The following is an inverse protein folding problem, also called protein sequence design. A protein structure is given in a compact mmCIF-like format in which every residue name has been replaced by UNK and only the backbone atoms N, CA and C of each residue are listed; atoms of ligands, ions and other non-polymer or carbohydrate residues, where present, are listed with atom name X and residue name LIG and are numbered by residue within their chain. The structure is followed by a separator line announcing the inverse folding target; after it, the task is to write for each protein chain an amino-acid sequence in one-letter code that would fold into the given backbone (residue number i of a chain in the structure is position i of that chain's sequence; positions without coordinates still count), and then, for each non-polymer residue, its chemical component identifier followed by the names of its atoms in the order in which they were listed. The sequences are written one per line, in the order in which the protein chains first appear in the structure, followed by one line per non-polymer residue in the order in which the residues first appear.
data_IF_299272197227
#
_entry.id   IF_299272197227
#
_cell.length_a   1.000
_cell.length_b   1.000
_cell.length_c   1.000
_cell.angle_alpha   90.00
_cell.angle_beta   90.00
_cell.angle_gamma   90.00
#
_symmetry.space_group_name_H-M   'P 1'
#
loop_
_entity.id
_entity.type
_entity.pdbx_description
1 polymer ?
#
# COMPACT_ATOMS: atom_id res chain seq x y z
N UNK A 1 28.03 -9.97 13.10
CA UNK A 1 27.84 -8.53 12.61
C UNK A 1 27.13 -7.85 13.63
N UNK A 2 27.31 -6.14 13.89
CA UNK A 2 26.28 -5.51 14.63
C UNK A 2 25.12 -5.07 13.50
N UNK A 3 23.94 -4.83 14.16
CA UNK A 3 22.94 -3.75 13.70
C UNK A 3 22.92 -2.55 14.22
N UNK A 4 21.99 -1.96 14.08
CA UNK A 4 20.93 -0.78 14.82
C UNK A 4 19.51 -1.23 15.07
N UNK A 5 19.54 -1.10 16.26
CA UNK A 5 18.34 -1.02 16.91
C UNK A 5 17.81 0.25 17.01
N UNK A 6 16.66 0.60 16.55
CA UNK A 6 16.31 2.06 16.75
C UNK A 6 14.44 2.00 17.23
N UNK A 7 14.47 2.39 18.29
CA UNK A 7 12.76 2.69 18.90
C UNK A 7 12.51 3.96 18.81
N UNK A 8 11.48 4.63 18.21
CA UNK A 8 10.80 5.69 17.98
C UNK A 8 9.58 5.53 18.91
N UNK A 9 9.23 7.08 19.07
CA UNK A 9 8.01 7.26 20.01
C UNK A 9 6.66 6.85 18.93
N UNK A 10 6.14 6.94 19.59
CA UNK A 10 4.57 7.62 18.97
C UNK A 10 4.88 7.94 17.42
N UNK A 11 4.70 7.75 16.16
CA UNK A 11 4.94 9.48 14.80
C UNK A 11 3.63 9.01 14.56
N UNK A 12 3.16 10.20 13.37
CA UNK A 12 1.95 10.33 12.68
C UNK A 12 2.12 9.61 11.36
N UNK A 13 1.11 9.93 10.97
CA UNK A 13 1.03 8.61 9.27
C UNK A 13 1.85 9.25 8.79
N UNK A 14 2.17 10.87 8.30
CA UNK A 14 3.34 11.39 7.09
C UNK A 14 4.82 11.09 7.66
N UNK A 15 5.28 10.49 8.50
CA UNK A 15 6.46 10.45 9.29
C UNK A 15 6.50 8.29 9.16
N UNK A 16 5.32 8.56 9.64
CA UNK A 16 5.54 6.94 9.27
C UNK A 16 5.78 6.32 7.92
N UNK A 17 4.57 6.49 6.80
CA UNK A 17 4.92 6.01 5.77
C UNK A 17 6.65 6.62 4.79
N UNK A 18 7.15 7.27 5.75
CA UNK A 18 8.48 8.17 5.13
C UNK A 18 9.71 7.66 6.24
N UNK A 19 9.77 7.31 7.31
CA UNK A 19 10.34 6.70 8.11
C UNK A 19 11.88 5.97 7.39
N UNK A 20 11.11 4.64 6.71
CA UNK A 20 12.05 3.79 6.18
C UNK A 20 13.11 3.90 5.35
N UNK A 21 12.74 5.39 4.35
CA UNK A 21 13.66 5.85 3.06
C UNK A 21 14.86 6.49 4.20
N UNK A 22 15.10 7.45 4.87
CA UNK A 22 15.91 8.08 5.31
C UNK A 22 16.89 7.09 5.54
N UNK A 23 16.44 5.80 6.39
CA UNK A 23 17.10 4.84 7.02
C UNK A 23 17.59 4.39 5.79
N UNK A 24 17.04 3.77 5.05
CA UNK A 24 17.37 3.19 3.85
C UNK A 24 18.79 3.87 3.09
N UNK A 25 18.60 5.11 2.52
CA UNK A 25 19.37 6.49 2.61
C UNK A 25 20.86 6.31 3.31
N UNK A 26 20.41 6.50 4.79
CA UNK A 26 21.84 6.05 5.62
C UNK A 26 22.19 4.51 4.98
N UNK A 27 22.03 3.34 5.31
CA UNK A 27 22.42 2.35 5.13
C UNK A 27 22.75 2.05 3.28
N UNK A 28 22.70 2.67 2.32
CA UNK A 28 22.83 2.53 0.65
C UNK A 28 23.95 3.62 1.22
N UNK A 29 24.52 4.32 1.84
CA UNK A 29 25.84 5.08 1.91
C UNK A 29 27.04 4.14 2.99
N UNK A 30 26.44 3.04 3.17
CA UNK A 30 27.80 2.20 4.13
C UNK A 30 26.94 2.27 5.25
N UNK A 31 26.02 2.81 5.87
CA UNK A 31 25.57 2.42 7.14
C UNK A 31 25.18 1.23 8.00
N UNK A 32 25.27 0.89 8.86
CA UNK A 32 24.75 -0.48 9.37
C UNK A 32 22.95 -0.38 9.33
N UNK A 33 23.09 -1.78 8.73
CA UNK A 33 21.81 -2.54 8.79
C UNK A 33 20.81 -2.28 9.85
N UNK A 34 19.28 -1.38 9.90
CA UNK A 34 18.83 -1.28 10.79
C UNK A 34 17.36 -2.04 10.88
N UNK A 35 17.23 -1.99 12.40
CA UNK A 35 15.66 -2.68 12.48
C UNK A 35 14.97 -1.92 13.81
N UNK A 36 14.29 -1.23 12.56
CA UNK A 36 13.55 0.16 13.63
C UNK A 36 12.11 -0.32 13.60
N UNK A 37 11.53 0.32 15.18
CA UNK A 37 10.22 -0.22 15.90
C UNK A 37 9.61 0.78 16.43
N UNK A 38 8.40 0.85 16.41
CA UNK A 38 7.53 2.33 16.77
C UNK A 38 5.85 1.38 16.15
N UNK A 39 5.04 2.72 16.54
CA UNK A 39 3.38 3.01 16.49
C UNK A 39 3.17 4.32 15.87
N UNK A 40 2.13 4.30 15.25
CA UNK A 40 1.50 5.88 15.64
C UNK A 40 1.01 6.39 16.62
N UNK A 41 0.80 7.92 16.61
CA UNK A 41 -0.01 8.59 17.76
C UNK A 41 -1.35 8.57 17.26
N UNK A 42 -1.58 8.36 15.83
CA UNK A 42 -3.42 8.51 15.98
C UNK A 42 -3.82 7.70 14.29
N UNK A 43 -4.97 7.19 14.57
CA UNK A 43 -4.92 6.43 13.29
C UNK A 43 -5.20 7.24 12.06
N UNK A 44 -4.99 6.61 10.77
CA UNK A 44 -5.12 7.49 9.56
C UNK A 44 -5.52 6.57 8.66
N UNK A 45 -5.83 6.98 7.64
CA UNK A 45 -6.03 5.94 6.14
C UNK A 45 -5.16 6.25 5.06
N UNK A 46 -4.14 5.09 5.07
CA UNK A 46 -3.41 4.96 3.78
C UNK A 46 -3.33 4.51 2.79
N UNK A 47 -3.30 5.42 1.57
CA UNK A 47 -3.83 5.08 0.21
C UNK A 47 -2.69 5.01 -0.82
N UNK A 48 -2.69 3.88 -1.42
CA UNK A 48 -1.62 3.58 -2.34
C UNK A 48 -1.34 4.27 -3.40
N UNK A 49 -0.84 4.70 -4.28
CA UNK A 49 0.45 5.34 -5.01
C UNK A 49 -0.93 5.54 -6.52
N UNK A 50 -1.44 4.60 -6.68
CA UNK A 50 -2.33 4.61 -7.86
C UNK A 50 -3.45 4.73 -7.54
N UNK A 51 -4.26 4.31 -6.58
CA UNK A 51 -5.71 4.86 -5.79
C UNK A 51 -5.81 6.30 -6.21
N UNK A 52 -7.50 6.02 -6.74
CA UNK A 52 -7.64 6.96 -6.21
C UNK A 52 -8.75 7.88 -5.00
N UNK A 53 -8.41 8.63 -3.92
CA UNK A 53 -9.02 8.93 -2.83
C UNK A 53 -10.43 8.46 -2.73
N UNK A 54 -10.92 9.59 -3.58
CA UNK A 54 -12.91 9.32 -3.36
C UNK A 54 -13.24 8.12 -4.24
N UNK A 55 -12.94 7.33 -4.36
CA UNK A 55 -13.02 5.68 -4.85
C UNK A 55 -12.41 4.66 -3.40
N UNK A 56 -11.69 5.27 -2.51
CA UNK A 56 -11.33 3.80 -1.49
C UNK A 56 -11.77 4.71 -0.10
N UNK A 57 -11.96 6.10 0.10
CA UNK A 57 -11.87 6.74 1.37
C UNK A 57 -13.48 7.43 1.48
N UNK A 58 -13.88 6.72 2.34
CA UNK A 58 -14.96 7.77 3.26
C UNK A 58 -14.62 9.08 3.87
N UNK A 59 -14.14 10.38 2.61
CA UNK A 59 -14.12 11.09 2.67
C UNK A 59 -15.04 11.98 4.39
N UNK A 60 -16.47 11.86 4.57
CA UNK A 60 -17.01 12.36 4.78
C UNK A 60 -16.80 11.93 6.62
N UNK A 61 -16.44 10.66 6.57
CA UNK A 61 -16.33 10.11 8.59
C UNK A 61 -14.92 10.46 8.46
N UNK A 62 -13.98 10.24 7.22
CA UNK A 62 -12.47 10.55 7.88
C UNK A 62 -12.29 11.98 8.29
N UNK A 63 -12.77 12.41 7.48
CA UNK A 63 -13.20 14.12 7.90
C UNK A 63 -13.53 14.88 9.83
N UNK A 64 -15.24 13.92 9.45
CA UNK A 64 -16.02 14.01 10.84
C UNK A 64 -14.92 13.70 11.83
N UNK A 65 -14.24 12.85 11.66
CA UNK A 65 -13.57 11.71 12.83
C UNK A 65 -11.74 12.13 13.22
N UNK A 66 -11.17 13.50 12.08
CA UNK A 66 -10.22 14.17 12.61
C UNK A 66 -9.23 13.04 11.83
N UNK A 67 -9.49 11.77 11.12
CA UNK A 67 -8.77 10.87 10.74
C UNK A 67 -8.10 11.15 9.42
N UNK A 68 -6.67 11.58 9.13
CA UNK A 68 -6.08 11.62 7.73
C UNK A 68 -6.18 11.07 6.99
N UNK A 69 -6.01 11.43 5.64
CA UNK A 69 -5.60 10.56 5.02
C UNK A 69 -4.37 11.02 4.15
N UNK A 70 -3.05 9.90 4.18
CA UNK A 70 -1.92 9.78 3.97
C UNK A 70 -1.60 9.04 2.79
N UNK A 71 -0.98 9.72 1.57
CA UNK A 71 -0.77 8.64 0.42
C UNK A 71 0.84 8.22 0.34
N UNK A 72 1.19 7.43 0.02
CA UNK A 72 2.50 6.56 0.06
C UNK A 72 2.87 6.36 -1.35
N UNK A 73 4.35 6.49 -1.28
CA UNK A 73 4.86 5.89 -2.74
C UNK A 73 4.61 4.72 -3.46
N UNK A 74 4.18 4.00 -2.61
CA UNK A 74 3.74 2.37 -2.98
C UNK A 74 2.56 2.07 -3.67
N UNK A 75 2.64 0.94 -4.45
CA UNK A 75 1.31 0.52 -4.88
C UNK A 75 0.37 -0.33 -4.25
N UNK A 76 -0.26 -1.17 -4.41
CA UNK A 76 -1.56 -1.88 -3.18
C UNK A 76 -2.71 -0.86 -2.80
N UNK A 77 -3.43 -1.76 -1.94
CA UNK A 77 -4.79 -1.30 -1.36
C UNK A 77 -4.52 -0.30 -0.37
N UNK A 78 -5.87 0.47 -0.45
CA UNK A 78 -5.84 1.02 1.08
C UNK A 78 -6.01 0.62 2.60
N UNK A 79 -5.27 1.12 3.10
CA UNK A 79 -4.95 0.13 4.93
C UNK A 79 -5.70 1.01 5.64
N UNK A 80 -5.83 1.37 6.82
CA UNK A 80 -6.31 1.91 7.80
C UNK A 80 -5.40 1.54 9.28
N UNK A 81 -4.21 2.85 9.44
CA UNK A 81 -3.03 2.18 10.41
C UNK A 81 -3.57 2.35 11.79
N UNK A 82 -3.80 2.05 13.04
CA UNK A 82 -4.05 2.50 14.24
C UNK A 82 -3.28 2.39 15.40
N UNK A 83 -3.09 2.89 16.42
CA UNK A 83 -2.43 2.81 17.18
C UNK A 83 -2.18 1.50 18.66
N UNK A 84 -3.16 0.45 17.62
CA UNK A 84 -3.15 -0.96 18.06
C UNK A 84 -1.64 -1.71 17.28
N UNK A 85 -0.83 -1.32 16.35
CA UNK A 85 0.02 -1.62 15.86
C UNK A 85 0.94 -1.29 15.93
N UNK A 86 1.78 -2.40 16.09
CA UNK A 86 3.48 -2.22 16.16
C UNK A 86 4.20 -2.34 15.05
N UNK A 87 4.88 -1.55 14.37
CA UNK A 87 5.19 -1.07 13.22
C UNK A 87 6.40 -0.86 13.25
N UNK A 88 7.50 -1.83 12.00
CA UNK A 88 8.67 -2.53 12.06
C UNK A 88 9.18 -2.23 10.63
N UNK A 89 10.48 -1.77 10.25
CA UNK A 89 11.19 -1.39 9.36
C UNK A 89 12.51 -2.56 9.51
N UNK A 90 12.60 -3.38 8.84
CA UNK A 90 14.17 -3.75 8.71
C UNK A 90 15.03 -3.56 7.37
N UNK A 91 15.85 -2.80 7.73
CA UNK A 91 16.56 -2.06 6.64
C UNK A 91 17.85 -2.60 6.25
N UNK A 92 18.29 -3.13 5.12
CA UNK A 92 19.42 -3.95 4.87
C UNK A 92 20.31 -3.47 3.93
N UNK A 93 21.34 -3.90 3.36
CA UNK A 93 21.83 -3.59 2.79
C UNK A 93 21.54 -4.75 1.82
N UNK A 94 21.31 -4.34 0.51
CA UNK A 94 21.10 -4.88 -0.80
C UNK A 94 21.53 -6.28 -0.86
N UNK A 95 23.11 -6.18 -0.79
CA UNK A 95 23.87 -7.54 -0.64
C UNK A 95 23.71 -8.80 0.42
N UNK A 96 23.33 -8.55 1.45
CA UNK A 96 22.71 -9.32 2.40
C UNK A 96 21.65 -9.73 2.44
N UNK A 97 20.55 -9.50 1.56
CA UNK A 97 18.84 -9.91 1.48
C UNK A 97 18.99 -10.60 0.30
N UNK A 98 18.43 -11.77 0.21
CA UNK A 98 18.13 -12.72 -0.89
C UNK A 98 17.04 -11.86 -1.77
N UNK A 99 17.59 -12.28 -3.31
CA UNK A 99 17.19 -11.70 -4.12
C UNK A 99 15.58 -12.15 -4.02
N UNK A 100 15.32 -13.83 -3.84
CA UNK A 100 14.42 -14.12 -3.80
C UNK A 100 13.30 -13.87 -2.92
N UNK A 101 12.12 -13.50 -2.75
CA UNK A 101 10.86 -12.71 -2.15
C UNK A 101 10.44 -13.61 -0.99
N UNK A 102 10.50 -15.22 -1.53
CA UNK A 102 10.37 -15.84 -0.83
C UNK A 102 11.29 -16.09 0.49
N UNK A 103 12.27 -16.26 -0.10
CA UNK A 103 13.70 -16.55 0.98
C UNK A 103 14.14 -15.67 1.93
N UNK A 104 13.75 -13.92 1.46
CA UNK A 104 13.80 -12.79 1.78
C UNK A 104 13.01 -12.83 3.24
N UNK A 105 11.77 -13.24 3.09
CA UNK A 105 10.27 -13.65 4.12
C UNK A 105 10.62 -14.36 4.78
N UNK A 106 11.03 -15.48 4.76
CA UNK A 106 11.83 -16.63 5.28
C UNK A 106 12.69 -15.89 6.54
N UNK A 107 13.56 -15.75 6.07
CA UNK A 107 14.93 -15.25 6.92
C UNK A 107 14.55 -14.06 7.56
N UNK A 108 14.01 -13.50 6.84
CA UNK A 108 13.53 -12.08 8.14
C UNK A 108 12.76 -11.58 8.98
N UNK A 109 11.78 -12.74 8.47
CA UNK A 109 10.30 -12.46 9.26
C UNK A 109 10.44 -13.63 10.72
N UNK A 110 10.76 -15.06 10.54
CA UNK A 110 11.21 -16.08 11.77
C UNK A 110 11.33 -15.68 12.87
N UNK A 111 12.28 -14.42 12.45
CA UNK A 111 12.07 -14.11 14.26
C UNK A 111 11.03 -13.80 14.75
N UNK A 112 9.98 -12.84 13.86
CA UNK A 112 8.96 -12.08 14.38
C UNK A 112 8.18 -13.70 14.57
N UNK A 113 7.98 -14.37 14.09
CA UNK A 113 7.29 -15.74 14.15
C UNK A 113 7.65 -16.63 15.35
N UNK A 114 8.94 -16.84 15.67
CA UNK A 114 9.64 -17.27 16.91
C UNK A 114 8.90 -15.86 18.14
N UNK A 115 8.92 -15.29 18.15
CA UNK A 115 8.19 -14.18 18.95
C UNK A 115 7.28 -14.19 19.65
N UNK A 116 6.10 -14.46 18.46
CA UNK A 116 4.75 -14.97 19.00
C UNK A 116 4.42 -16.75 19.24
N UNK A 117 5.73 -17.32 18.66
CA UNK A 117 5.62 -18.71 19.71
C UNK A 117 5.98 -18.72 20.80
N UNK A 118 6.56 -17.72 21.19
CA UNK A 118 7.07 -17.52 22.43
C UNK A 118 6.36 -17.13 23.54
N UNK A 119 4.99 -16.57 23.21
CA UNK A 119 3.91 -15.99 23.67
C UNK A 119 3.07 -16.98 24.00
N UNK A 120 3.50 -18.01 23.78
CA UNK A 120 2.33 -19.91 23.28
C UNK A 120 1.80 -19.84 22.25
N UNK A 121 1.82 -18.71 21.12
CA UNK A 121 0.55 -19.03 19.75
C UNK A 121 1.39 -19.37 18.94
N UNK A 122 0.54 -20.51 18.58
CA UNK A 122 0.55 -21.18 17.24
C UNK A 122 0.92 -20.33 15.81
N UNK A 123 1.71 -19.66 15.35
CA UNK A 123 1.94 -18.26 14.76
C UNK A 123 3.09 -19.33 13.89
N UNK A 124 3.01 -18.63 12.18
CA UNK A 124 3.39 -19.51 10.89
C UNK A 124 3.59 -18.71 10.29
N UNK A 125 4.63 -18.28 9.18
CA UNK A 125 4.90 -17.21 7.84
C UNK A 125 3.56 -18.17 6.87
N UNK A 126 2.93 -17.05 5.93
CA UNK A 126 2.29 -17.70 4.70
C UNK A 126 2.47 -16.34 3.85
N UNK A 127 3.22 -16.89 3.19
CA UNK A 127 3.50 -16.00 2.00
C UNK A 127 4.43 -14.65 2.97
N UNK A 128 4.24 -13.56 2.52
CA UNK A 128 4.45 -12.20 2.94
C UNK A 128 3.62 -12.13 4.84
N UNK A 129 2.31 -12.77 4.93
CA UNK A 129 1.68 -12.30 6.14
C UNK A 129 2.44 -13.21 7.32
N UNK A 130 1.99 -13.15 8.80
CA UNK A 130 2.29 -13.95 9.65
C UNK A 130 0.77 -14.18 10.29
N UNK A 131 0.63 -15.60 10.61
CA UNK A 131 -0.74 -16.18 10.75
C UNK A 131 -0.55 -16.63 12.53
N UNK A 132 -1.81 -16.75 13.18
CA UNK A 132 -2.05 -17.36 14.35
C UNK A 132 -3.18 -18.01 14.24
N UNK A 133 -3.31 -19.20 14.53
CA UNK A 133 -4.35 -20.17 14.05
C UNK A 133 -4.73 -19.62 12.90
N UNK A 134 -4.18 -20.13 12.00
CA UNK A 134 -4.41 -19.10 10.62
C UNK A 134 -4.95 -17.88 10.23
N UNK A 135 -5.28 -17.09 11.07
CA UNK A 135 -5.94 -15.46 11.25
C UNK A 135 -4.66 -14.40 11.15
N UNK A 136 -4.22 -13.71 10.04
CA UNK A 136 -3.17 -12.46 10.07
C UNK A 136 -3.58 -11.75 11.12
N UNK A 137 -2.01 -11.94 11.62
CA UNK A 137 -1.73 -10.88 12.87
C UNK A 137 -0.55 -10.21 12.49
N UNK A 138 0.28 -10.11 10.98
CA UNK A 138 1.25 -9.43 10.65
C UNK A 138 1.12 -9.20 9.52
N UNK A 139 0.86 -7.93 8.81
CA UNK A 139 1.36 -8.22 6.98
C UNK A 139 2.43 -7.30 7.13
N UNK A 140 3.16 -7.57 6.06
CA UNK A 140 4.55 -7.65 5.25
C UNK A 140 4.56 -6.79 4.11
N UNK A 141 5.22 -6.13 3.70
CA UNK A 141 5.63 -5.72 2.22
C UNK A 141 7.16 -5.18 2.36
N UNK A 142 7.92 -5.83 1.07
CA UNK A 142 9.57 -5.82 0.52
C UNK A 142 9.21 -4.16 -0.32
N UNK A 143 10.56 -3.85 -0.57
CA UNK A 143 11.01 -2.65 -1.35
C UNK A 143 12.34 -2.49 -1.58
N UNK A 144 12.91 -2.43 -2.62
CA UNK A 144 14.49 -1.75 -3.04
C UNK A 144 14.24 -0.67 -2.75
N UNK A 145 15.30 0.54 -2.54
CA UNK A 145 15.40 2.02 -2.17
C UNK A 145 17.24 2.03 -2.47
N UNK A 146 17.84 2.59 -3.14
CA UNK A 146 19.33 2.62 -3.84
C UNK A 146 19.82 1.24 -3.55
N UNK A 147 20.77 0.88 -2.59
CA UNK A 147 21.45 0.02 -2.70
C UNK A 147 20.94 -0.47 -1.04
N UNK A 148 19.79 -0.70 -0.60
CA UNK A 148 19.05 -0.90 0.26
C UNK A 148 17.93 -1.93 0.40
N UNK A 149 17.74 -2.49 0.75
CA UNK A 149 16.23 -3.55 1.16
C UNK A 149 15.68 -3.48 2.00
N UNK A 150 14.10 -2.65 2.14
CA UNK A 150 13.28 -3.06 3.13
C UNK A 150 12.19 -3.40 3.13
N UNK A 151 12.17 -3.98 4.52
CA UNK A 151 11.28 -4.85 4.85
C UNK A 151 10.32 -4.12 5.89
N UNK A 152 8.87 -3.66 5.11
CA UNK A 152 8.17 -2.96 6.22
C UNK A 152 6.80 -3.97 6.79
N UNK A 153 6.62 -3.71 7.86
CA UNK A 153 6.16 -4.68 8.84
C UNK A 153 5.12 -4.36 10.05
N UNK A 154 3.96 -5.51 10.52
CA UNK A 154 3.46 -4.63 11.29
C UNK A 154 3.27 -6.35 12.78
N UNK A 155 2.93 -5.85 13.69
CA UNK A 155 2.36 -6.54 14.67
C UNK A 155 1.24 -5.89 15.42
N UNK A 156 0.08 -6.60 15.03
CA UNK A 156 -1.43 -6.35 15.33
C UNK A 156 -1.34 -6.70 17.08
N UNK A 157 -1.24 -5.68 17.94
CA UNK A 157 -1.32 -5.54 19.31
C UNK A 157 -2.86 -5.60 19.63
N UNK A 158 -3.85 -4.39 18.87
CA UNK A 158 -5.02 -4.49 18.88
C UNK A 158 -5.32 -4.50 17.48
N UNK A 159 -6.86 -4.99 17.03
CA UNK A 159 -7.53 -5.01 15.91
C UNK A 159 -8.97 -4.27 16.24
N UNK A 160 -9.05 -2.73 15.30
CA UNK A 160 -10.39 -2.02 15.62
C UNK A 160 -11.29 -2.37 14.36
N UNK A 161 -11.48 -3.42 13.47
CA UNK A 161 -12.36 -3.68 12.49
C UNK A 161 -13.14 -3.23 12.57
N UNK A 162 -13.79 -2.32 13.20
CA UNK A 162 -15.35 -1.52 12.94
C UNK A 162 -14.51 0.29 12.36
N UNK A 163 -13.69 0.39 13.06
CA UNK A 163 -13.08 1.53 13.02
C UNK A 163 -12.33 1.22 11.62
N UNK A 164 -11.71 0.64 10.76
CA UNK A 164 -10.97 0.39 9.63
C UNK A 164 -12.12 0.40 8.51
N UNK A 165 -13.27 -0.90 9.26
CA UNK A 165 -14.22 -0.32 7.77
C UNK A 165 -15.19 0.81 7.54
N UNK A 166 -15.37 1.76 8.98
CA UNK A 166 -15.69 3.24 8.66
C UNK A 166 -15.04 4.36 7.52
N UNK A 167 -13.59 3.91 7.35
CA UNK A 167 -12.75 5.38 7.09
C UNK A 167 -12.90 4.79 5.24
N UNK A 168 -13.24 2.98 5.05
CA UNK A 168 -13.36 2.72 3.73
C UNK A 168 -14.25 3.23 2.95
N UNK A 169 -14.66 3.67 1.83
CA UNK A 169 -15.56 3.74 1.25
C UNK A 169 -16.45 2.55 0.41
N UNK A 170 -17.43 2.33 0.57
CA UNK A 170 -18.41 1.15 0.67
C UNK A 170 -19.86 1.63 -0.16
N UNK A 171 -20.29 0.38 -0.71
CA UNK A 171 -22.14 0.83 -1.49
C UNK A 171 -22.75 0.86 -0.54
N UNK A 172 -22.69 0.14 0.73
CA UNK A 172 -23.58 0.57 1.56
C UNK A 172 -23.52 0.16 2.95
N UNK A 173 -24.12 0.71 3.83
CA UNK A 173 -23.85 0.14 5.78
C UNK A 173 -23.72 -1.40 6.01
N UNK A 174 -25.04 -1.78 4.86
CA UNK A 174 -24.77 -3.46 4.95
C UNK A 174 -23.58 -4.10 4.15
N UNK A 175 -22.95 -3.49 3.48
CA UNK A 175 -21.74 -4.01 3.34
C UNK A 175 -20.53 -3.59 4.03
N UNK A 176 -20.74 -2.32 4.60
CA UNK A 176 -19.61 -2.20 5.81
C UNK A 176 -19.84 -3.22 6.88
N UNK A 177 -21.02 -3.48 7.32
CA UNK A 177 -20.93 -4.71 8.04
C UNK A 177 -20.94 -5.87 8.01
N UNK A 178 -20.58 -6.37 6.91
CA UNK A 178 -20.38 -7.76 6.34
C UNK A 178 -18.55 -7.45 5.86
N UNK A 179 -18.48 -6.18 6.10
CA UNK A 179 -16.33 -5.72 5.68
C UNK A 179 -16.03 -6.04 7.04
N UNK A 180 -16.24 -5.50 7.89
CA UNK A 180 -15.84 -5.30 9.52
C UNK A 180 -16.10 -6.63 10.15
N UNK A 181 -17.35 -7.64 9.74
CA UNK A 181 -17.07 -8.72 9.97
C UNK A 181 -16.30 -9.97 9.28
N UNK A 182 -15.94 -9.76 8.16
CA UNK A 182 -14.74 -10.54 7.44
C UNK A 182 -13.97 -10.14 8.11
N UNK A 183 -13.24 -8.99 8.14
CA UNK A 183 -11.95 -8.97 8.68
C UNK A 183 -11.53 -9.30 9.99
N UNK A 184 -12.84 -9.03 10.42
CA UNK A 184 -12.74 -9.75 12.50
C UNK A 184 -12.50 -10.99 12.16
N UNK A 185 -12.87 -11.72 11.16
CA UNK A 185 -13.11 -13.39 11.17
C UNK A 185 -11.06 -13.69 10.93
N UNK A 186 -11.16 -12.77 9.85
CA UNK A 186 -9.49 -12.66 9.04
C UNK A 186 -8.52 -12.53 9.46
N UNK A 187 -8.32 -11.38 10.85
CA UNK A 187 -7.29 -11.16 11.42
C UNK A 187 -7.43 -11.12 12.51
N UNK A 188 -6.32 -11.19 13.44
CA UNK A 188 -6.46 -11.76 15.06
C UNK A 188 -5.32 -10.81 15.61
N UNK A 189 -5.71 -10.36 16.60
CA UNK A 189 -4.30 -9.43 17.58
C UNK A 189 -3.75 -10.09 18.91
N UNK A 190 -2.17 -9.45 19.06
CA UNK A 190 -2.40 -9.85 20.86
C UNK A 190 -3.18 -10.47 21.79
N UNK A 191 -4.20 -9.29 21.70
CA UNK A 191 -5.00 -8.81 22.70
C UNK A 191 -6.08 -9.63 22.63
N UNK A 192 -6.69 -10.31 21.10
CA UNK A 192 -7.35 -11.02 21.13
C UNK A 192 -7.12 -12.77 21.38
N UNK A 193 -6.01 -12.69 21.02
CA UNK A 193 -4.94 -14.49 21.06
C UNK A 193 -4.40 -14.86 22.47
N UNK A 194 -3.76 -13.38 23.29
CA UNK A 194 -3.58 -13.74 24.90
C UNK A 194 -4.54 -12.95 25.78
N UNK A 195 -5.49 -12.55 25.79
CA UNK A 195 -6.81 -11.80 26.22
C UNK A 195 -5.60 -10.74 27.36
N UNK A 196 -4.42 -9.84 26.71
CA UNK A 196 -4.06 -8.98 27.08
C UNK A 196 -3.39 -8.44 26.13
N UNK A 197 -2.60 -7.41 26.47
CA UNK A 197 -1.70 -6.78 25.20
C UNK A 197 -0.53 -6.16 26.31
N UNK A 198 0.32 -7.05 25.24
CA UNK A 198 1.61 -7.05 26.17
C UNK A 198 2.55 -6.01 25.87
N UNK A 199 3.24 -5.38 26.58
CA UNK A 199 3.95 -4.04 26.64
C UNK A 199 4.82 -4.12 25.56
N UNK A 200 4.96 -2.93 24.87
CA UNK A 200 6.14 -2.63 23.70
C UNK A 200 7.50 -2.82 24.06
N UNK A 201 8.29 -2.37 25.03
CA UNK A 201 9.31 -2.56 25.72
C UNK A 201 9.85 -3.99 25.49
N UNK A 202 8.80 -4.78 26.20
CA UNK A 202 8.64 -6.24 26.69
C UNK A 202 8.87 -7.19 25.02
N UNK A 203 8.23 -6.32 24.09
CA UNK A 203 8.26 -6.92 22.69
C UNK A 203 9.32 -6.76 22.04
N UNK A 204 10.00 -5.16 22.07
CA UNK A 204 10.97 -4.83 21.40
C UNK A 204 12.10 -5.96 21.94
N UNK A 205 12.92 -6.12 23.14
CA UNK A 205 13.17 -7.04 23.84
C UNK A 205 13.15 -8.62 23.58
N UNK A 206 12.30 -9.38 22.94
CA UNK A 206 11.89 -10.57 22.82
C UNK A 206 12.38 -10.46 21.01
N UNK A 207 11.97 -9.11 20.32
CA UNK A 207 12.59 -9.44 19.20
C UNK A 207 13.47 -9.47 19.03
N UNK A 208 14.25 -8.31 19.73
CA UNK A 208 16.26 -8.05 19.92
C UNK A 208 16.51 -9.61 20.24
N UNK A 209 16.02 -10.03 20.97
CA UNK A 209 16.66 -11.39 21.33
C UNK A 209 16.88 -12.74 20.03
N UNK A 210 15.50 -12.39 19.55
CA UNK A 210 15.24 -13.36 18.43
C UNK A 210 16.06 -13.51 17.16
N UNK A 211 16.13 -12.20 16.78
CA UNK A 211 16.83 -11.61 15.62
C UNK A 211 18.26 -11.69 16.17
N UNK A 212 18.63 -11.31 16.94
CA UNK A 212 20.40 -11.65 17.59
C UNK A 212 20.45 -13.57 17.35
N UNK A 213 19.56 -14.32 18.23
CA UNK A 213 19.59 -15.89 18.08
C UNK A 213 19.86 -16.43 16.56
N UNK A 214 18.64 -15.89 15.61
CA UNK A 214 18.25 -16.54 14.58
C UNK A 214 19.11 -16.20 13.54
N UNK A 215 19.99 -14.52 13.90
CA UNK A 215 20.61 -13.73 12.62
C UNK A 215 22.28 -14.64 12.48
N UNK A 216 22.53 -14.48 14.08
CA UNK A 216 24.07 -14.44 14.75
C UNK A 216 24.36 -12.96 14.72
N UNK A 217 23.49 -12.11 14.46
CA UNK A 217 24.07 -10.78 14.71
C UNK A 217 23.75 -10.06 16.44
N UNK A 218 24.47 -8.48 16.19
CA UNK A 218 24.30 -7.86 17.51
C UNK A 218 23.83 -7.16 17.23
N UNK A 219 22.73 -6.54 18.42
CA UNK A 219 22.26 -4.52 18.24
C UNK A 219 22.84 -4.02 19.19
N UNK A 220 23.08 -2.60 18.64
CA UNK A 220 23.23 -1.69 19.38
C UNK A 220 22.12 -0.68 19.27
N UNK A 221 21.46 -0.55 20.42
CA UNK A 221 21.01 0.40 20.52
C UNK A 221 21.19 2.18 20.25
N UNK A 222 20.27 2.42 18.97
CA UNK A 222 20.67 3.52 18.21
C UNK A 222 19.64 4.49 18.48
N UNK A 223 19.80 5.83 18.04
CA UNK A 223 18.95 6.77 17.90
C UNK A 223 18.83 7.28 16.47
N UNK A 224 18.19 7.28 15.45
CA UNK A 224 18.37 8.38 14.34
C UNK A 224 19.32 9.55 13.93
N UNK A 225 20.45 9.41 13.13
CA UNK A 225 21.37 10.23 13.18
C UNK A 225 20.37 11.63 12.93
N UNK A 226 21.34 13.15 12.98
CA UNK A 226 20.61 14.28 12.71
C UNK A 226 20.51 14.18 11.47
N UNK A 227 21.06 14.03 10.31
CA UNK A 227 20.90 13.86 8.80
C UNK A 227 19.85 12.93 8.73
N UNK A 228 19.40 11.48 9.56
CA UNK A 228 18.52 10.87 8.93
C UNK A 228 16.57 11.62 9.21
N UNK A 229 16.88 12.42 10.69
CA UNK A 229 15.77 13.35 11.32
C UNK A 229 15.42 14.36 10.11
N UNK A 230 16.79 15.11 9.76
CA UNK A 230 16.09 16.16 8.71
C UNK A 230 15.79 16.00 7.56
N UNK A 231 16.24 14.82 6.73
CA UNK A 231 15.77 14.01 5.27
C UNK A 231 14.49 13.88 6.03
N UNK A 232 14.08 13.24 7.13
CA UNK A 232 12.59 12.36 7.24
C UNK A 232 11.61 13.55 7.54
N UNK A 233 12.11 14.91 8.10
CA UNK A 233 10.95 15.74 8.09
C UNK A 233 10.89 16.38 7.08
N UNK A 234 11.84 16.49 6.27
CA UNK A 234 11.54 17.01 4.83
C UNK A 234 10.66 16.23 4.06
N UNK A 235 11.06 14.72 4.30
CA UNK A 235 9.71 13.88 3.53
C UNK A 235 8.33 13.49 3.58
N UNK A 236 8.10 13.85 5.58
CA UNK A 236 7.18 14.17 5.66
C UNK A 236 6.62 15.30 5.47
N UNK A 237 7.02 16.38 5.10
CA UNK A 237 6.58 18.18 4.71
C UNK A 237 6.16 17.76 3.35
N UNK A 238 6.91 16.94 2.40
CA UNK A 238 6.40 16.91 1.02
C UNK A 238 5.24 15.77 1.12
N UNK A 239 4.96 15.14 2.14
CA UNK A 239 3.38 14.23 1.93
C UNK A 239 2.64 14.72 2.44
N UNK A 240 2.66 15.77 3.36
CA UNK A 240 1.25 16.57 4.05
C UNK A 240 0.61 17.47 3.14
N UNK A 241 1.54 17.44 1.44
CA UNK A 241 1.09 18.58 0.38
C UNK A 241 -0.21 17.67 -0.12
N UNK A 242 -1.49 18.77 0.17
CA UNK A 242 -3.10 17.84 -0.75
C UNK A 242 -2.62 18.19 -2.25
N UNK A 243 -2.13 18.31 -2.84
CA UNK A 243 -1.94 18.01 -4.37
C UNK A 243 -0.82 16.59 -4.91
N UNK A 244 -0.17 16.25 -3.43
CA UNK A 244 0.43 14.90 -3.47
C UNK A 244 -0.69 14.16 -2.68
N UNK A 245 -1.49 14.05 -2.16
CA UNK A 245 -2.57 13.37 -0.84
C UNK A 245 -3.78 13.32 -2.49
N UNK A 246 -4.13 14.13 -3.07
CA UNK A 246 -5.22 13.92 -4.05
C UNK A 246 -4.67 13.73 -5.33
N UNK A 247 -3.05 13.70 -5.78
CA UNK A 247 -2.70 14.10 -7.26
C UNK A 247 -3.64 13.19 -8.06
N UNK A 248 -4.47 11.99 -7.90
CA UNK A 248 -4.25 11.14 -8.87
C UNK A 248 -5.96 11.30 -8.80
N UNK A 249 -6.49 11.82 -8.09
CA UNK A 249 -7.84 12.29 -8.28
C UNK A 249 -7.93 13.86 -8.68
N UNK A 250 -6.79 14.51 -9.07
CA UNK A 250 -6.73 15.76 -9.26
C UNK A 250 -6.38 16.14 -11.21
N UNK A 251 -5.63 14.82 -11.07
CA UNK A 251 -5.87 14.52 -12.87
C UNK A 251 -6.52 14.26 -13.59
N UNK A 252 -7.46 14.25 -13.36
CA UNK A 252 -9.07 14.17 -14.01
C UNK A 252 -10.02 14.40 -13.24
N UNK A 253 -10.13 15.79 -12.65
CA UNK A 253 -11.44 15.84 -11.57
C UNK A 253 -12.95 15.99 -11.91
N UNK A 254 -12.79 15.80 -13.24
CA UNK A 254 -14.11 15.60 -14.05
C UNK A 254 -14.63 14.22 -13.85
N UNK A 255 -13.69 13.32 -13.72
CA UNK A 255 -14.35 11.68 -14.12
C UNK A 255 -14.30 11.33 -12.31
N UNK A 256 -15.49 11.66 -12.31
CA UNK A 256 -16.45 11.32 -11.02
C UNK A 256 -17.64 10.48 -10.97
N UNK A 257 -17.97 8.95 -11.53
CA UNK A 257 -18.47 8.04 -11.70
C UNK A 257 -17.92 6.77 -11.42
N UNK A 258 -18.88 6.30 -10.41
CA UNK A 258 -18.55 4.46 -10.12
C UNK A 258 -19.38 3.79 -10.99
N UNK A 259 -20.09 4.29 -12.18
CA UNK A 259 -21.03 3.33 -13.05
C UNK A 259 -20.49 3.83 -14.77
N UNK A 260 -21.59 3.60 -15.48
CA UNK A 260 -21.80 4.07 -16.99
C UNK A 260 -22.92 4.92 -16.81
N UNK A 261 -22.51 5.96 -17.73
CA UNK A 261 -23.58 6.97 -17.67
C UNK A 261 -23.59 7.73 -18.95
N UNK A 262 -24.48 7.83 -19.84
CA UNK A 262 -24.36 8.61 -20.90
C UNK A 262 -25.20 9.98 -20.03
N UNK A 263 -24.05 11.14 -20.86
CA UNK A 263 -24.81 12.51 -20.54
C UNK A 263 -25.11 12.87 -21.91
N UNK A 264 -25.05 12.84 -22.53
CA UNK A 264 -25.41 13.38 -23.72
C UNK A 264 -25.41 12.15 -25.56
N UNK A 265 -26.25 12.25 -26.25
CA UNK A 265 -26.11 11.94 -27.76
C UNK A 265 -24.56 11.48 -27.36
N UNK A 266 -23.58 12.63 -27.41
CA UNK A 266 -22.14 12.86 -28.15
C UNK A 266 -21.06 12.53 -27.09
N UNK A 267 -21.88 11.90 -25.47
CA UNK A 267 -21.01 12.26 -24.69
C UNK A 267 -21.07 11.13 -23.62
N UNK A 268 -20.44 9.88 -23.62
CA UNK A 268 -20.61 9.07 -21.82
C UNK A 268 -19.62 8.93 -21.51
N UNK A 269 -19.58 8.44 -19.65
CA UNK A 269 -18.35 8.44 -19.00
C UNK A 269 -18.93 7.04 -18.48
N UNK A 270 -17.58 6.42 -18.71
CA UNK A 270 -18.26 5.12 -18.18
C UNK A 270 -16.91 4.18 -17.11
N UNK A 271 -17.56 3.75 -15.49
CA UNK A 271 -16.27 3.56 -14.60
C UNK A 271 -16.35 1.39 -15.17
N UNK A 272 -15.38 0.90 -14.69
CA UNK A 272 -14.95 -0.49 -14.29
C UNK A 272 -14.22 -0.73 -13.45
N UNK A 273 -14.57 -1.52 -12.79
CA UNK A 273 -13.92 -2.60 -11.83
C UNK A 273 -13.37 -3.57 -12.67
N UNK A 274 -12.17 -3.67 -12.59
CA UNK A 274 -11.76 -4.95 -13.72
C UNK A 274 -10.87 -5.88 -12.69
N UNK A 275 -10.69 -7.21 -12.62
CA UNK A 275 -9.92 -8.10 -11.37
C UNK A 275 -9.35 -8.92 -12.45
N UNK A 276 -8.27 -8.31 -12.68
CA UNK A 276 -6.97 -9.17 -12.65
C UNK A 276 -6.00 -9.89 -12.27
N UNK A 277 -4.85 -10.22 -11.88
CA UNK A 277 -4.34 -10.22 -10.77
C UNK A 277 -4.13 -9.50 -9.68
N UNK A 278 -4.70 -8.11 -9.69
CA UNK A 278 -4.85 -6.68 -8.79
C UNK A 278 -6.33 -6.44 -9.60
N UNK A 279 -6.68 -5.43 -8.82
CA UNK A 279 -8.05 -4.70 -9.01
C UNK A 279 -7.32 -3.25 -9.77
N UNK A 280 -8.08 -3.19 -11.24
CA UNK A 280 -7.69 -2.15 -12.01
C UNK A 280 -9.07 -1.83 -12.02
N UNK A 281 -8.93 -0.46 -11.95
CA UNK A 281 -9.93 0.83 -12.26
C UNK A 281 -9.96 1.21 -12.76
N UNK A 282 -10.83 1.30 -14.19
CA UNK A 282 -10.78 2.51 -15.78
C UNK A 282 -12.03 3.32 -15.41
N UNK A 283 -11.85 5.00 -15.28
CA UNK A 283 -13.00 5.59 -15.52
C UNK A 283 -12.64 6.01 -16.94
N UNK A 284 -13.22 6.05 -18.06
CA UNK A 284 -13.25 6.96 -19.31
C UNK A 284 -14.21 7.89 -19.61
N UNK A 285 -14.37 8.62 -20.25
CA UNK A 285 -15.23 9.52 -20.77
C UNK A 285 -14.87 9.73 -22.39
N UNK A 286 -16.17 9.47 -23.44
CA UNK A 286 -15.89 9.10 -24.40
C UNK A 286 -16.83 10.61 -25.05
N UNK A 287 -16.29 11.33 -26.07
CA UNK A 287 -16.99 12.30 -26.83
C UNK A 287 -16.75 12.55 -28.04
N UNK A 288 -18.18 11.95 -28.91
CA UNK A 288 -18.34 11.60 -30.01
C UNK A 288 -17.38 10.90 -30.66
N UNK A 289 -17.89 9.43 -29.89
CA UNK A 289 -17.02 8.35 -30.03
C UNK A 289 -15.42 7.91 -29.77
N UNK A 290 -14.65 9.08 -29.73
CA UNK A 290 -13.48 9.16 -29.43
C UNK A 290 -13.01 9.20 -27.92
N UNK A 291 -12.07 8.51 -27.23
CA UNK A 291 -11.71 8.29 -25.61
C UNK A 291 -11.29 9.67 -25.00
N UNK A 292 -12.10 10.74 -25.12
CA UNK A 292 -11.19 11.95 -24.67
C UNK A 292 -10.57 11.81 -23.39
N UNK A 293 -10.87 11.62 -22.55
CA UNK A 293 -10.00 11.52 -21.24
C UNK A 293 -10.14 9.86 -20.58
N UNK A 294 -9.16 9.32 -19.93
CA UNK A 294 -8.92 7.90 -19.03
C UNK A 294 -8.17 8.09 -17.45
N UNK A 295 -8.79 8.10 -16.73
CA UNK A 295 -8.11 7.65 -15.55
C UNK A 295 -7.84 6.02 -15.45
N UNK A 296 -6.80 5.85 -15.43
CA UNK A 296 -6.33 4.03 -14.56
C UNK A 296 -6.15 4.26 -13.43
N UNK A 297 -6.76 3.70 -12.44
CA UNK A 297 -6.22 3.73 -11.31
C UNK A 297 -6.74 2.28 -10.24
N UNK A 298 -6.04 2.15 -8.93
CA UNK A 298 -5.87 0.43 -8.97
C UNK A 298 -5.33 0.60 -7.59
N UNK A 299 -5.12 -0.95 -6.95
CA UNK A 299 -4.35 -1.47 -5.94
C UNK A 299 -3.03 -2.35 -6.48
N UNK A 300 -2.58 -2.38 -7.97
CA UNK A 300 -1.33 -2.87 -8.16
C UNK A 300 -0.44 -2.01 -8.24
N UNK A 301 1.10 -2.57 -8.79
CA UNK A 301 2.42 -1.93 -8.55
C UNK A 301 2.89 -1.71 -9.83
N UNK A 302 3.53 -0.74 -9.58
CA UNK A 302 4.37 0.00 -11.05
C UNK A 302 6.09 0.02 -10.42
N UNK A 303 6.71 -0.88 -10.74
CA UNK A 303 7.87 -0.81 -10.10
C UNK A 303 9.18 0.20 -11.37
N UNK A 304 8.75 -0.33 -12.49
CA UNK A 304 9.27 1.11 -13.27
C UNK A 304 8.36 0.79 -14.97
N UNK A 305 8.87 1.83 -15.77
CA UNK A 305 8.91 3.39 -14.81
C UNK A 305 7.90 3.58 -13.77
N UNK A 306 7.70 4.64 -13.24
CA UNK A 306 6.82 4.87 -12.05
C UNK A 306 5.89 5.82 -12.57
N UNK A 307 6.38 6.54 -13.39
CA UNK A 307 5.33 7.57 -14.09
C UNK A 307 4.86 6.36 -15.72
N UNK A 308 4.30 5.00 -15.45
CA UNK A 308 3.78 4.59 -16.71
C UNK A 308 2.19 4.77 -16.91
N UNK A 309 1.54 4.83 -15.86
CA UNK A 309 0.34 5.12 -15.69
C UNK A 309 -0.29 6.45 -16.20
N UNK A 310 0.40 7.75 -15.87
CA UNK A 310 0.58 9.17 -16.55
C UNK A 310 0.54 9.16 -17.85
N UNK A 311 1.96 8.20 -18.50
CA UNK A 311 2.34 8.30 -19.28
C UNK A 311 1.42 7.32 -20.53
N UNK A 312 0.55 6.60 -20.17
CA UNK A 312 -0.26 5.44 -20.65
C UNK A 312 -1.42 6.24 -21.11
N UNK A 313 -2.03 7.07 -19.78
CA UNK A 313 -3.54 7.97 -19.83
C UNK A 313 -3.02 9.19 -20.89
N UNK A 314 -2.05 9.43 -20.77
CA UNK A 314 -1.45 10.69 -22.11
C UNK A 314 -1.86 10.02 -23.72
N UNK A 315 -1.71 8.56 -23.59
CA UNK A 315 -1.34 8.42 -24.88
C UNK A 315 -2.69 7.69 -25.48
N UNK A 316 -3.85 7.20 -24.48
CA UNK A 316 -4.83 6.99 -24.84
C UNK A 316 -5.57 8.09 -24.84
N UNK A 317 -5.57 9.09 -24.36
CA UNK A 317 -6.08 9.99 -24.50
C UNK A 317 -6.42 11.26 -26.30
N UNK A 318 -7.81 10.88 -26.80
CA UNK A 318 -7.60 11.76 -27.76
C UNK A 318 -7.68 10.62 -28.85
N UNK A 319 -7.80 9.25 -28.20
CA UNK A 319 -7.40 8.11 -29.53
C UNK A 319 -9.16 7.83 -30.05
N UNK A 320 -9.21 6.92 -31.30
CA UNK A 320 -10.63 5.75 -31.54
C UNK A 320 -10.80 4.89 -30.66
N UNK A 321 -11.87 4.37 -30.52
CA UNK A 321 -12.00 2.68 -29.80
C UNK A 321 -11.20 1.85 -30.65
N UNK A 322 -11.23 1.62 -31.77
CA UNK A 322 -10.43 0.15 -32.61
C UNK A 322 -8.93 1.01 -32.52
N UNK A 323 -8.29 1.97 -32.17
CA UNK A 323 -6.79 2.63 -31.81
C UNK A 323 -6.06 2.06 -30.40
N UNK A 324 -6.96 1.91 -29.48
CA UNK A 324 -6.89 1.31 -28.35
C UNK A 324 -5.87 0.45 -27.72
N UNK A 325 -6.08 -0.56 -28.30
CA UNK A 325 -5.56 -1.69 -28.39
C UNK A 325 -3.96 -1.93 -29.02
N UNK A 326 -4.10 -0.93 -29.99
CA UNK A 326 -2.86 -0.52 -30.23
C UNK A 326 -1.91 0.03 -29.96
N UNK A 327 -2.31 1.03 -29.28
CA UNK A 327 -1.91 2.43 -28.56
C UNK A 327 -1.36 1.46 -26.86
N UNK A 328 -2.07 0.92 -26.21
CA UNK A 328 -1.56 0.10 -24.96
C UNK A 328 -0.49 -1.30 -25.41
N UNK A 329 -0.42 -2.02 -26.70
CA UNK A 329 0.08 -2.85 -26.73
C UNK A 329 1.72 -2.11 -27.42
N UNK A 330 1.67 -0.91 -28.22
CA UNK A 330 2.60 0.83 -28.37
C UNK A 330 3.35 0.65 -26.99
N UNK A 331 2.40 1.24 -26.12
CA UNK A 331 3.52 1.74 -24.93
C UNK A 331 3.96 0.69 -23.70
N UNK A 332 3.12 -0.93 -24.39
CA UNK A 332 3.95 -1.97 -23.31
C UNK A 332 5.38 -2.22 -23.90
N UNK A 333 5.52 -2.22 -25.39
CA UNK A 333 6.35 -2.37 -25.78
C UNK A 333 7.83 -1.04 -26.00
N UNK A 334 7.38 0.13 -25.61
CA UNK A 334 8.30 1.30 -25.59
C UNK A 334 8.82 1.16 -24.46
N UNK A 335 7.62 1.10 -23.49
CA UNK A 335 8.37 1.62 -21.88
C UNK A 335 8.45 0.76 -21.29
N UNK A 336 8.10 -0.81 -21.42
CA UNK A 336 8.71 -1.78 -21.16
C UNK A 336 8.68 -1.66 -19.31
N UNK A 337 7.01 -1.98 -19.08
CA UNK A 337 7.05 -1.46 -17.72
C UNK A 337 6.69 -2.69 -16.78
N UNK A 338 7.61 -2.72 -15.39
CA UNK A 338 7.50 -3.88 -14.85
C UNK A 338 6.62 -3.84 -13.90
N UNK A 339 5.37 -4.47 -13.94
CA UNK A 339 4.16 -4.30 -13.17
C UNK A 339 3.82 -5.60 -12.01
N UNK A 340 3.24 -5.48 -11.19
CA UNK A 340 2.57 -6.39 -10.15
C UNK A 340 1.24 -5.96 -10.34
N UNK A 341 0.44 -6.67 -10.93
CA UNK A 341 -1.58 -6.92 -11.14
C UNK A 341 -1.93 -6.87 -11.86
N UNK A 342 -1.68 -6.29 -13.69
CA UNK A 342 -2.01 -6.90 -14.72
C UNK A 342 -0.91 -6.55 -15.90
N UNK A 343 -0.86 -6.95 -17.01
CA UNK A 343 -0.65 -7.13 -18.59
C UNK A 343 -1.21 -6.07 -19.51
N UNK A 344 -0.66 -5.82 -20.60
CA UNK A 344 -1.50 -5.31 -21.76
C UNK A 344 -2.77 -5.86 -22.26
N UNK A 345 -2.98 -7.27 -21.90
CA UNK A 345 -4.13 -8.01 -22.20
C UNK A 345 -5.12 -8.29 -21.38
N UNK A 346 -4.98 -7.49 -20.10
CA UNK A 346 -5.71 -7.48 -18.83
C UNK A 346 -6.46 -5.83 -19.16
N UNK A 347 -5.54 -5.13 -19.50
CA UNK A 347 -6.24 -3.83 -19.90
C UNK A 347 -6.86 -3.96 -21.41
N UNK A 348 -6.46 -4.68 -22.35
CA UNK A 348 -7.29 -4.36 -23.46
C UNK A 348 -8.73 -4.83 -23.56
N UNK A 349 -8.96 -6.12 -22.06
CA UNK A 349 -9.93 -7.04 -22.27
C UNK A 349 -11.10 -5.69 -21.09
N UNK A 350 -10.53 -4.99 -20.22
CA UNK A 350 -10.45 -3.96 -19.67
C UNK A 350 -11.80 -2.54 -20.48
N UNK A 351 -10.91 -2.26 -21.42
CA UNK A 351 -11.46 -1.28 -22.58
C UNK A 351 -12.58 -2.31 -23.51
N UNK A 352 -12.14 -3.28 -24.02
CA UNK A 352 -13.37 -4.16 -24.42
C UNK A 352 -14.52 -4.43 -23.94
N UNK A 353 -14.62 -4.46 -22.39
CA UNK A 353 -15.91 -4.66 -21.55
C UNK A 353 -16.52 -3.09 -21.13
N UNK A 354 -15.93 -1.67 -21.48
CA UNK A 354 -16.25 -0.71 -21.00
C UNK A 354 -16.52 -0.14 -22.77
N UNK A 355 -16.71 -0.63 -24.07
CA UNK A 355 -16.46 -0.51 -25.01
C UNK A 355 -18.24 -0.64 -25.32
N UNK A 356 -18.10 -2.36 -24.66
CA UNK A 356 -19.16 -3.23 -25.48
C UNK A 356 -20.42 -2.61 -23.97
N UNK A 357 -20.62 -1.38 -23.52
CA UNK A 357 -21.54 -0.79 -22.74
C UNK A 357 -22.43 -0.63 -23.42
N UNK A 358 -23.77 -0.17 -23.17
CA UNK A 358 -24.77 0.46 -24.64
C UNK A 358 -24.44 1.95 -24.22
N UNK A 359 -23.96 2.49 -23.20
CA UNK A 359 -24.67 3.88 -22.73
C UNK A 359 -22.75 4.53 -23.90
N UNK A 360 -21.80 3.77 -23.98
CA UNK A 360 -20.87 4.03 -24.72
C UNK A 360 -21.50 3.74 -26.14
N UNK A 361 -21.43 2.80 -26.86
CA UNK A 361 -22.37 2.55 -28.09
C UNK A 361 -23.06 3.63 -28.33
N UNK A 362 -24.09 3.94 -27.76
CA UNK A 362 -24.73 4.86 -28.32
C UNK A 362 -24.72 6.33 -28.37
N UNK A 363 -23.19 6.65 -28.15
CA UNK A 363 -23.01 7.98 -28.30
C UNK A 363 -22.57 8.05 -30.01
N UNK A 364 -22.98 9.11 -30.40
CA UNK A 364 -23.05 9.50 -32.12
C UNK A 364 -21.92 10.37 -32.24
#
# INVERSE_FOLDING_TARGET
MSWRFVSLPPQDGYHMVTSFVSVAEYVTRGGKNTFLVFSVKEPFVNVGVHQEVWLEVDLDYTLKNKIPVVRRDLGGGTVVITQGEHDYFIVLRQEEAPSDPKALYEKFLTPVVNVLRDYGLNASLRDQDIVVNGRKISGNGAMTHGKAVVIAGNILMRADTQLMSKCIKVPSEKFRDKMAKDMSEWITSLERELGYVPPREELDKKLKQSFEAHLGIKFEDSMLTPEEIERWEQLASEKRNEEWIYYKDRRHPDLRTDRCVKISSAVAICHLDYKARKLVRITAKFVEKRLQEVSISGDFFVMSPRDFIEKLEDRLSGTSPDEISQVIDKAFSELKPVIFGFNADDLKKAFEEILNKPEVQEVT
#
